data_IF_650768783759
#
_entry.id   IF_650768783759
#
_cell.length_a   1.000
_cell.length_b   1.000
_cell.length_c   1.000
_cell.angle_alpha   90.00
_cell.angle_beta   90.00
_cell.angle_gamma   90.00
#
_symmetry.space_group_name_H-M   'P 1'
#
loop_
_entity.id
_entity.type
_entity.pdbx_description
1 polymer ?
#
# COMPACT_ATOMS: atom_id res chain seq x y z
N UNK A 1 -7.64 -25.78 -10.42
CA UNK A 1 -8.18 -24.36 -10.21
C UNK A 1 -9.62 -24.85 -10.38
N UNK A 2 -10.43 -25.29 -10.99
CA UNK A 2 -11.77 -25.49 -10.58
C UNK A 2 -12.15 -25.91 -9.56
N UNK A 3 -11.00 -27.27 -8.96
CA UNK A 3 -11.73 -27.57 -7.80
C UNK A 3 -11.41 -27.44 -6.67
N UNK A 4 -11.13 -25.96 -6.61
CA UNK A 4 -11.17 -25.16 -5.39
C UNK A 4 -12.23 -24.23 -4.93
N UNK A 5 -12.51 -23.63 -6.38
CA UNK A 5 -13.30 -22.94 -6.42
C UNK A 5 -14.24 -22.81 -7.63
N UNK A 6 -15.14 -24.13 -7.32
CA UNK A 6 -15.68 -24.25 -8.76
C UNK A 6 -17.04 -23.55 -9.37
N UNK A 7 -17.77 -22.93 -9.15
CA UNK A 7 -18.90 -22.00 -9.34
C UNK A 7 -18.36 -20.61 -9.31
N UNK A 8 -17.49 -19.80 -8.41
CA UNK A 8 -17.14 -18.69 -8.78
C UNK A 8 -15.81 -18.54 -9.72
N UNK A 9 -14.84 -19.43 -10.43
CA UNK A 9 -14.15 -19.13 -10.96
C UNK A 9 -14.89 -19.51 -12.44
N UNK A 10 -16.05 -20.57 -12.33
CA UNK A 10 -16.33 -21.21 -13.68
C UNK A 10 -16.70 -19.44 -14.49
N UNK A 11 -18.05 -19.16 -13.78
CA UNK A 11 -18.80 -17.84 -14.23
C UNK A 11 -17.89 -16.59 -14.02
N UNK A 12 -16.84 -16.30 -13.63
CA UNK A 12 -15.90 -14.90 -13.48
C UNK A 12 -15.14 -15.10 -14.64
N UNK A 13 -14.78 -16.61 -14.93
CA UNK A 13 -13.22 -16.46 -15.89
C UNK A 13 -13.01 -17.86 -16.75
N UNK A 14 -14.55 -18.31 -17.12
CA UNK A 14 -14.81 -19.29 -17.67
C UNK A 14 -14.39 -21.15 -17.37
N UNK A 15 -15.20 -22.22 -18.09
CA UNK A 15 -14.64 -23.17 -17.90
C UNK A 15 -13.16 -24.20 -18.38
N UNK A 16 -13.11 -23.05 -19.65
CA UNK A 16 -11.52 -23.19 -20.24
C UNK A 16 -11.06 -22.61 -21.35
N UNK A 17 -9.62 -22.10 -21.46
CA UNK A 17 -9.88 -21.26 -22.39
C UNK A 17 -9.89 -21.66 -23.79
N UNK A 18 -10.21 -22.57 -24.56
CA UNK A 18 -10.33 -23.22 -25.67
C UNK A 18 -11.77 -24.09 -25.09
N UNK A 19 -12.57 -24.00 -26.63
CA UNK A 19 -14.30 -24.89 -27.07
C UNK A 19 -13.29 -26.72 -27.28
N UNK A 20 -14.45 -27.38 -27.75
CA UNK A 20 -14.07 -28.88 -27.91
C UNK A 20 -13.41 -28.69 -29.60
N UNK A 21 -13.53 -27.50 -30.22
CA UNK A 21 -13.55 -27.35 -31.74
C UNK A 21 -11.89 -26.92 -31.85
N UNK A 22 -11.42 -26.62 -30.78
CA UNK A 22 -10.15 -26.13 -30.57
C UNK A 22 -9.65 -24.42 -30.51
N UNK A 23 -10.53 -23.68 -30.34
CA UNK A 23 -10.66 -22.40 -30.74
C UNK A 23 -11.04 -21.47 -29.46
N UNK A 24 -10.66 -20.60 -29.08
CA UNK A 24 -10.56 -19.67 -28.09
C UNK A 24 -11.90 -19.46 -27.77
N UNK A 25 -12.25 -19.79 -26.23
CA UNK A 25 -13.43 -19.40 -25.17
C UNK A 25 -13.36 -17.78 -25.68
N UNK A 26 -14.46 -17.20 -25.28
CA UNK A 26 -14.72 -15.25 -24.74
C UNK A 26 -13.76 -15.38 -23.73
N UNK A 27 -13.94 -16.54 -22.63
CA UNK A 27 -12.69 -16.09 -21.95
C UNK A 27 -11.28 -16.21 -22.01
N UNK A 28 -11.23 -17.08 -22.95
CA UNK A 28 -9.86 -17.27 -23.42
C UNK A 28 -9.27 -16.29 -24.08
N UNK A 29 -9.62 -15.63 -24.72
CA UNK A 29 -9.57 -14.60 -25.80
C UNK A 29 -9.70 -13.17 -24.82
N UNK A 30 -10.40 -13.04 -23.69
CA UNK A 30 -9.85 -12.00 -22.45
C UNK A 30 -8.78 -12.09 -22.04
N UNK A 31 -8.09 -13.50 -21.57
CA UNK A 31 -7.60 -13.86 -20.76
C UNK A 31 -6.07 -13.34 -21.75
N UNK A 32 -6.15 -13.95 -23.06
CA UNK A 32 -4.85 -14.10 -23.81
C UNK A 32 -4.53 -12.40 -24.44
N UNK A 33 -5.60 -11.27 -24.32
CA UNK A 33 -6.02 -10.18 -24.49
C UNK A 33 -4.96 -9.60 -22.88
N UNK A 34 -5.35 -9.63 -22.06
CA UNK A 34 -4.81 -9.31 -20.83
C UNK A 34 -3.66 -9.50 -20.57
N UNK A 35 -2.80 -10.59 -21.24
CA UNK A 35 -2.00 -11.62 -20.75
C UNK A 35 -0.96 -10.84 -21.83
N UNK A 36 -1.32 -10.57 -23.29
CA UNK A 36 -0.56 -9.67 -24.08
C UNK A 36 0.86 -8.44 -23.56
N UNK A 37 2.12 -9.20 -23.86
CA UNK A 37 3.23 -8.34 -23.44
C UNK A 37 3.41 -8.24 -21.82
N UNK A 38 3.02 -9.59 -21.29
CA UNK A 38 3.32 -10.04 -20.23
C UNK A 38 4.53 -11.04 -19.83
N UNK A 39 5.66 -11.11 -19.34
CA UNK A 39 6.50 -11.83 -19.41
C UNK A 39 6.25 -13.10 -18.65
N UNK A 40 6.76 -14.37 -18.84
CA UNK A 40 6.52 -15.34 -17.56
C UNK A 40 6.92 -15.21 -16.12
N UNK A 41 7.84 -14.50 -16.15
CA UNK A 41 8.72 -14.10 -15.06
C UNK A 41 7.36 -13.40 -14.34
N UNK A 42 6.96 -12.11 -14.95
CA UNK A 42 6.14 -11.49 -14.34
C UNK A 42 4.52 -12.15 -13.75
N UNK A 43 3.93 -13.20 -14.78
CA UNK A 43 3.11 -14.13 -14.57
C UNK A 43 3.12 -14.50 -13.24
N UNK A 44 4.83 -15.34 -12.80
CA UNK A 44 5.31 -15.76 -11.81
C UNK A 44 4.99 -14.65 -10.64
N UNK A 45 5.45 -13.95 -10.65
CA UNK A 45 5.46 -12.81 -9.93
C UNK A 45 4.21 -12.40 -9.51
N UNK A 46 3.46 -12.75 -10.32
CA UNK A 46 1.32 -12.09 -10.20
C UNK A 46 0.89 -13.32 -9.36
N UNK A 47 1.14 -14.28 -9.80
CA UNK A 47 0.53 -15.36 -9.32
C UNK A 47 1.42 -15.32 -7.62
N UNK A 48 2.56 -15.22 -7.23
CA UNK A 48 3.08 -15.09 -6.17
C UNK A 48 2.24 -13.89 -5.19
N UNK A 49 2.00 -12.82 -5.80
CA UNK A 49 1.48 -11.89 -4.87
C UNK A 49 -0.83 -11.71 -4.62
N UNK A 50 -1.11 -12.97 -5.65
CA UNK A 50 -2.42 -13.21 -5.63
C UNK A 50 -2.34 -14.43 -4.35
N UNK A 51 -1.42 -15.64 -4.51
CA UNK A 51 -0.97 -16.19 -2.96
C UNK A 51 -0.90 -15.05 -1.69
N UNK A 52 0.05 -14.53 -2.03
CA UNK A 52 0.38 -13.48 0.08
C UNK A 52 -0.97 -12.48 0.04
N UNK A 53 -1.89 -12.35 -1.14
CA UNK A 53 -2.76 -11.11 -0.81
C UNK A 53 -3.70 -11.58 0.02
N UNK A 54 -4.00 -12.98 -0.17
CA UNK A 54 -5.18 -13.18 0.52
C UNK A 54 -6.60 -12.98 -0.18
N UNK A 55 -6.66 -11.70 -0.85
CA UNK A 55 -7.41 -11.23 -1.40
C UNK A 55 -9.00 -12.32 -2.54
N UNK A 56 -10.03 -12.29 -2.38
CA UNK A 56 -10.76 -12.96 -3.15
C UNK A 56 -10.23 -13.72 -4.47
N UNK A 57 -10.07 -14.91 -4.38
CA UNK A 57 -9.65 -15.34 -5.41
C UNK A 57 -11.00 -15.77 -6.11
N UNK A 58 -10.94 -16.14 -7.47
CA UNK A 58 -10.20 -15.59 -8.40
C UNK A 58 -9.95 -14.04 -8.49
N UNK A 59 -9.09 -13.34 -8.94
CA UNK A 59 -8.75 -12.25 -9.26
C UNK A 59 -9.57 -11.89 -10.36
N UNK A 60 -9.54 -11.03 -10.89
CA UNK A 60 -10.13 -10.17 -12.29
C UNK A 60 -9.13 -10.24 -13.39
N UNK A 61 -9.58 -10.36 -14.51
CA UNK A 61 -8.46 -10.39 -15.68
C UNK A 61 -7.14 -9.06 -15.12
N UNK A 62 -7.95 -7.84 -15.28
CA UNK A 62 -7.52 -6.71 -14.87
C UNK A 62 -6.60 -6.51 -13.58
N UNK A 63 -6.99 -6.90 -12.61
CA UNK A 63 -6.69 -7.02 -10.84
C UNK A 63 -5.39 -8.37 -11.27
N UNK A 64 -5.32 -9.33 -11.84
CA UNK A 64 -4.25 -10.21 -12.49
C UNK A 64 -3.11 -9.71 -13.10
N UNK A 65 -3.32 -8.74 -14.18
CA UNK A 65 -2.47 -8.08 -14.94
C UNK A 65 -1.39 -7.01 -14.21
N UNK A 66 -2.59 -5.93 -13.17
CA UNK A 66 -1.74 -5.45 -12.42
C UNK A 66 -0.44 -6.00 -11.34
N UNK A 67 -0.90 -7.05 -10.76
CA UNK A 67 -0.12 -7.99 -9.96
C UNK A 67 0.88 -8.74 -10.74
N UNK A 68 0.80 -9.10 -12.18
CA UNK A 68 1.64 -9.20 -12.44
C UNK A 68 2.84 -8.37 -13.61
N UNK A 69 2.56 -6.98 -12.98
CA UNK A 69 3.36 -5.56 -13.35
C UNK A 69 3.95 -5.15 -11.90
N UNK A 70 3.50 -5.95 -10.68
CA UNK A 70 4.20 -5.71 -9.76
C UNK A 70 3.14 -4.30 -8.85
N UNK A 71 2.16 -4.10 -9.27
CA UNK A 71 1.44 -3.21 -8.47
C UNK A 71 1.42 -3.57 -7.12
N UNK A 72 0.96 -2.75 -6.46
CA UNK A 72 1.22 -3.13 -4.65
C UNK A 72 -0.59 -2.92 -4.66
N UNK A 73 -1.15 -3.68 -3.11
CA UNK A 73 -2.60 -2.91 -3.33
C UNK A 73 -2.14 -1.44 -2.73
N UNK A 74 -3.79 -1.12 -2.53
CA UNK A 74 -4.32 0.44 -2.23
C UNK A 74 -3.55 0.26 -0.78
N UNK A 75 -3.68 -0.52 0.03
CA UNK A 75 -3.53 -0.88 1.56
C UNK A 75 -2.45 -1.06 1.56
N UNK A 76 -1.34 -1.32 1.40
CA UNK A 76 0.12 -1.75 1.08
C UNK A 76 0.79 -0.21 0.75
N UNK A 77 -0.04 0.69 -0.07
CA UNK A 77 0.54 1.97 -0.40
C UNK A 77 -0.03 2.84 0.75
N UNK A 78 -1.08 3.11 1.36
CA UNK A 78 -1.99 3.47 2.26
C UNK A 78 -0.52 3.51 3.77
N UNK A 79 -0.09 1.87 3.86
CA UNK A 79 0.82 1.94 4.65
C UNK A 79 2.02 2.90 4.66
N UNK A 80 2.47 2.72 3.06
CA UNK A 80 3.92 3.27 2.65
C UNK A 80 3.49 4.64 2.74
N UNK A 81 2.50 5.50 2.69
CA UNK A 81 1.98 6.64 3.05
C UNK A 81 2.33 7.51 4.22
N UNK A 82 2.60 6.67 5.44
CA UNK A 82 3.04 7.10 6.77
C UNK A 82 4.25 7.57 6.76
N UNK A 83 4.74 8.68 7.54
CA UNK A 83 5.98 9.29 7.50
C UNK A 83 6.91 8.50 8.25
N UNK A 84 8.23 8.40 7.70
CA UNK A 84 9.39 7.79 8.14
C UNK A 84 9.14 5.99 7.43
N UNK A 85 8.21 5.96 6.81
CA UNK A 85 7.78 4.44 5.94
C UNK A 85 8.98 4.79 4.66
N UNK A 86 9.51 3.46 3.95
CA UNK A 86 10.10 3.62 3.24
C UNK A 86 8.88 3.65 2.04
N UNK A 87 9.25 3.90 0.32
CA UNK A 87 8.00 3.89 -0.39
C UNK A 87 8.46 3.03 -1.50
N UNK A 88 7.69 2.35 -1.76
CA UNK A 88 7.94 1.69 -3.16
C UNK A 88 7.80 2.61 -4.67
N UNK A 89 8.50 2.44 -6.17
CA UNK A 89 8.68 2.85 -6.48
C UNK A 89 7.07 3.65 -6.79
N UNK A 90 6.04 2.38 -7.30
CA UNK A 90 5.05 2.85 -6.98
C UNK A 90 4.10 3.86 -6.55
N UNK A 91 4.38 3.69 -5.04
CA UNK A 91 4.08 4.34 -3.82
C UNK A 91 4.80 5.86 -4.85
N UNK A 92 6.01 6.10 -4.78
CA UNK A 92 6.67 7.23 -5.60
C UNK A 92 5.60 7.95 -6.38
N UNK A 93 5.37 7.00 -7.59
CA UNK A 93 4.34 7.48 -8.12
C UNK A 93 2.94 8.06 -8.27
N UNK A 94 2.19 6.91 -6.90
CA UNK A 94 1.14 7.64 -6.79
C UNK A 94 1.54 8.73 -6.08
N UNK A 95 2.37 9.18 -5.08
CA UNK A 95 2.60 10.57 -4.59
C UNK A 95 3.00 11.55 -5.95
N UNK A 96 3.13 11.35 -6.78
CA UNK A 96 3.67 12.29 -7.77
C UNK A 96 1.84 12.76 -8.49
N UNK A 97 1.01 12.01 -8.16
CA UNK A 97 -0.23 11.99 -8.68
C UNK A 97 -1.03 13.19 -7.37
N UNK A 98 -0.32 13.18 -6.38
CA UNK A 98 -1.14 13.97 -5.34
C UNK A 98 -0.43 15.16 -5.27
N UNK A 99 -1.72 16.50 -4.69
CA UNK A 99 -1.08 17.62 -3.83
C UNK A 99 -0.96 17.07 -2.42
N UNK A 100 0.72 17.24 -1.80
CA UNK A 100 1.12 16.47 -1.05
C UNK A 100 0.10 17.45 0.00
N UNK A 101 0.44 18.58 -0.20
CA UNK A 101 0.17 19.92 1.12
C UNK A 101 -1.62 19.31 1.21
N UNK A 102 -2.59 20.08 0.31
CA UNK A 102 -3.76 19.03 0.88
C UNK A 102 -4.38 17.70 1.16
N UNK A 103 -3.27 16.57 0.45
CA UNK A 103 -3.38 15.61 1.98
C UNK A 103 -2.93 15.99 2.87
N UNK A 104 -2.05 16.07 3.76
CA UNK A 104 -1.50 16.23 4.69
C UNK A 104 -2.41 16.90 5.50
N UNK A 105 -3.25 18.29 5.02
CA UNK A 105 -3.89 19.11 5.41
C UNK A 105 -5.28 18.57 5.46
N UNK A 106 -5.65 17.66 5.20
CA UNK A 106 -7.13 17.46 4.81
C UNK A 106 -7.72 17.54 6.19
N UNK A 107 -9.12 17.64 5.98
CA UNK A 107 -10.49 18.02 7.14
C UNK A 107 -10.55 16.81 7.82
N UNK A 108 -10.40 15.82 6.96
CA UNK A 108 -10.73 14.18 7.24
C UNK A 108 -10.18 13.01 7.07
N UNK A 109 -9.75 11.71 7.49
CA UNK A 109 -9.23 10.80 7.19
C UNK A 109 -9.96 10.32 6.12
N UNK A 110 -11.41 10.37 5.75
CA UNK A 110 -12.17 10.05 4.83
C UNK A 110 -11.70 10.29 3.40
N UNK A 111 -11.89 11.88 3.45
CA UNK A 111 -11.30 13.15 2.50
C UNK A 111 -9.60 12.23 2.38
N UNK A 112 -9.05 12.39 3.14
CA UNK A 112 -7.56 11.76 2.50
C UNK A 112 -7.06 10.40 1.75
N UNK A 113 -8.19 9.42 2.44
CA UNK A 113 -8.60 8.17 1.97
C UNK A 113 -8.87 7.99 -0.13
N UNK A 114 -9.90 9.16 -0.08
CA UNK A 114 -10.77 9.33 -1.26
C UNK A 114 -9.73 10.07 -2.39
N UNK A 115 -8.59 10.62 -1.53
CA UNK A 115 -7.35 11.35 -2.42
C UNK A 115 -6.44 10.45 -2.32
N UNK A 116 -5.88 9.26 -1.72
CA UNK A 116 -5.05 8.39 -1.91
C UNK A 116 -5.75 7.24 -3.03
N UNK A 117 -6.93 6.93 -2.91
CA UNK A 117 -7.74 6.28 -3.86
C UNK A 117 -7.74 6.69 -5.02
N UNK A 118 -8.14 8.08 -5.79
CA UNK A 118 -8.23 8.43 -7.02
C UNK A 118 -6.62 8.99 -7.19
N UNK A 119 -5.47 9.19 -6.36
CA UNK A 119 -4.22 8.60 -7.12
C UNK A 119 -3.26 7.29 -7.73
N UNK A 120 -3.93 6.68 -6.80
CA UNK A 120 -3.82 5.44 -6.90
C UNK A 120 -4.19 4.36 -8.17
N UNK A 121 -5.31 4.76 -8.47
CA UNK A 121 -6.26 4.58 -9.94
C UNK A 121 -5.77 5.19 -10.95
N UNK A 122 -5.01 6.54 -10.84
CA UNK A 122 -4.22 7.35 -11.85
C UNK A 122 -3.10 6.07 -12.34
N UNK A 123 -2.38 5.94 -11.01
CA UNK A 123 -1.15 5.49 -10.99
C UNK A 123 -0.89 4.11 -11.51
N UNK A 124 -1.80 3.28 -11.21
CA UNK A 124 -2.07 1.91 -11.80
C UNK A 124 -2.31 2.26 -13.49
N UNK A 125 -3.00 3.51 -13.71
CA UNK A 125 -3.86 3.33 -15.04
C UNK A 125 -2.39 3.70 -15.74
N UNK A 126 -1.58 4.47 -15.40
CA UNK A 126 -0.48 4.74 -16.12
C UNK A 126 0.42 3.44 -16.25
N UNK A 127 0.70 2.66 -15.29
CA UNK A 127 1.32 1.57 -15.41
C UNK A 127 0.57 0.63 -16.08
N UNK A 128 -0.29 0.29 -16.42
CA UNK A 128 -1.41 -0.73 -16.96
C UNK A 128 -0.77 -0.32 -18.48
N UNK A 129 -0.78 0.88 -19.04
CA UNK A 129 -0.62 1.87 -20.18
C UNK A 129 0.99 1.68 -20.81
N UNK A 130 1.75 0.93 -20.07
CA UNK A 130 2.95 0.70 -20.24
C UNK A 130 4.09 1.64 -19.62
N UNK A 131 3.77 2.57 -18.78
CA UNK A 131 4.37 3.61 -18.33
C UNK A 131 5.45 3.37 -16.78
N UNK A 132 6.52 4.39 -17.08
CA UNK A 132 7.31 3.28 -16.22
C UNK A 132 7.21 4.04 -14.35
N UNK A 133 7.59 2.93 -13.76
CA UNK A 133 7.24 3.30 -12.26
C UNK A 133 9.57 3.98 -11.88
N UNK A 134 8.85 4.58 -11.09
CA UNK A 134 9.99 5.71 -10.70
C UNK A 134 10.99 4.53 -9.74
N UNK A 135 12.00 5.04 -9.28
CA UNK A 135 12.69 4.10 -8.53
C UNK A 135 11.97 4.41 -6.58
N UNK A 136 12.47 3.46 -5.92
CA UNK A 136 12.23 3.15 -4.61
C UNK A 136 12.78 4.10 -3.81
N UNK A 137 12.05 5.13 -2.96
CA UNK A 137 12.80 6.05 -2.07
C UNK A 137 12.97 5.23 -0.82
N UNK A 138 14.14 5.27 -0.11
CA UNK A 138 14.25 4.55 0.90
C UNK A 138 13.82 5.72 2.39
N UNK A 139 13.42 4.89 3.73
CA UNK A 139 13.03 5.56 5.03
C UNK A 139 14.09 6.37 4.93
N UNK A 140 13.36 8.04 5.33
CA UNK A 140 14.92 8.65 5.77
C UNK A 140 15.00 8.25 7.46
N UNK A 141 16.23 8.10 7.51
CA UNK A 141 16.91 7.94 9.11
C UNK A 141 16.09 8.49 10.08
N UNK A 142 15.44 8.47 10.79
CA UNK A 142 14.96 9.36 12.04
C UNK A 142 16.05 10.27 12.67
N UNK A 143 15.53 11.88 12.50
CA UNK A 143 16.04 12.68 13.19
C UNK A 143 16.78 12.39 14.64
N UNK A 144 17.93 12.49 14.94
CA UNK A 144 18.40 11.90 15.96
C UNK A 144 18.07 13.15 17.10
N UNK A 145 17.16 13.24 17.92
CA UNK A 145 16.71 14.10 19.03
C UNK A 145 17.85 14.92 19.17
N UNK A 146 17.93 16.03 18.88
CA UNK A 146 18.75 17.03 19.68
C UNK A 146 18.44 17.13 21.24
N UNK A 147 19.57 16.36 21.72
CA UNK A 147 19.52 16.80 23.20
C UNK A 147 19.63 18.31 23.50
N UNK A 148 18.39 18.99 23.79
CA UNK A 148 18.47 20.18 24.48
C UNK A 148 19.22 20.48 25.77
N UNK A 149 20.45 20.85 25.37
CA UNK A 149 21.62 21.10 26.64
C UNK A 149 20.68 21.95 27.97
N UNK A 150 20.17 21.80 28.94
CA UNK A 150 19.64 22.41 29.98
C UNK A 150 20.52 23.49 30.04
N UNK A 151 20.88 24.88 29.86
CA UNK A 151 21.22 25.96 30.00
C UNK A 151 21.54 25.91 31.65
N UNK A 152 20.45 26.01 32.55
CA UNK A 152 20.73 26.03 33.79
C UNK A 152 20.19 24.46 34.48
N UNK A 153 20.89 23.76 34.87
CA UNK A 153 19.81 22.58 35.18
C UNK A 153 19.54 22.62 36.81
N UNK A 154 19.67 23.65 37.84
CA UNK A 154 19.72 24.03 38.93
C UNK A 154 18.08 24.32 38.68
N UNK A 155 17.87 25.68 37.82
CA UNK A 155 16.24 25.68 37.80
C UNK A 155 15.39 24.98 37.02
N UNK A 156 16.25 23.94 36.24
CA UNK A 156 15.49 23.37 35.75
C UNK A 156 14.97 22.39 37.16
N UNK A 157 15.30 21.88 37.42
CA UNK A 157 15.40 20.76 38.68
C UNK A 157 14.36 21.23 39.98
N UNK A 158 14.40 22.83 39.80
CA UNK A 158 13.58 23.42 40.57
C UNK A 158 11.98 23.52 40.18
N UNK A 159 11.98 23.55 38.96
CA UNK A 159 11.36 23.56 38.02
C UNK A 159 10.38 22.40 38.02
N UNK A 160 11.12 21.36 37.63
CA UNK A 160 10.48 20.30 37.83
C UNK A 160 9.99 19.62 39.36
N UNK A 161 10.41 19.91 40.16
CA UNK A 161 10.04 19.25 41.44
C UNK A 161 8.76 20.21 41.86
N UNK A 162 8.99 21.31 41.35
CA UNK A 162 7.43 22.22 41.83
C UNK A 162 6.19 21.34 41.08
N UNK A 163 6.74 21.50 39.55
CA UNK A 163 5.49 20.78 38.52
C UNK A 163 5.27 19.38 39.44
N UNK A 164 6.21 18.93 40.00
CA UNK A 164 5.68 17.48 40.40
C UNK A 164 4.92 17.53 41.71
N UNK A 165 5.52 18.60 42.92
CA UNK A 165 4.36 18.72 43.82
C UNK A 165 3.13 19.48 43.69
N UNK A 166 3.22 19.98 42.42
CA UNK A 166 1.66 20.67 41.62
C UNK A 166 1.00 19.73 41.00
N UNK A 167 1.09 18.74 40.78
CA UNK A 167 0.33 17.77 39.91
C UNK A 167 0.20 16.34 40.88
N UNK A 168 0.75 16.42 42.05
CA UNK A 168 0.54 15.61 43.01
C UNK A 168 1.54 14.19 42.64
N UNK A 169 2.04 14.28 42.14
CA UNK A 169 2.93 13.67 41.52
C UNK A 169 4.75 12.98 42.85
N UNK A 170 4.32 13.84 44.04
CA UNK A 170 4.95 13.78 45.55
C UNK A 170 4.92 13.11 46.02
N UNK A 171 3.99 12.25 46.31
CA UNK A 171 3.23 11.71 47.44
C UNK A 171 3.73 10.45 47.91
N UNK A 172 4.52 10.06 49.19
CA UNK A 172 4.84 8.73 48.82
C UNK A 172 3.78 7.38 49.04
N UNK A 173 3.60 7.11 47.93
CA UNK A 173 3.03 5.15 48.29
C UNK A 173 3.87 4.43 48.71
N UNK A 174 3.52 4.46 49.81
CA UNK A 174 4.60 3.45 51.10
C UNK A 174 4.23 3.35 52.08
N UNK A 175 3.54 3.37 53.18
CA UNK A 175 3.37 2.26 54.58
C UNK A 175 2.17 1.96 54.48
N UNK A 176 2.01 0.45 54.24
CA UNK A 176 0.96 -0.29 54.35
C UNK A 176 1.69 -1.99 54.82
#
# INVERSE_FOLDING_TARGET
>A
MAGMFPGKWVRENGSAPVNNAGGLTTAGELWLQVLVGITPRQVADGMGNCLRSALQWPPNPGQFRAMCLGVPSLAEVDGQMRPGQAHSGFTVLVRSHLDLHAYATAESGAQQQRMLANAYERAVKHVMDGGAVPEALAALPAPRPELHVVRNRDAARSAMAQAAADLGFGGAHGAG
#
